data_IF_830484517912
#
_entry.id   IF_830484517912
#
_cell.length_a   1.000
_cell.length_b   1.000
_cell.length_c   1.000
_cell.angle_alpha   90.00
_cell.angle_beta   90.00
_cell.angle_gamma   90.00
#
_symmetry.space_group_name_H-M   'P 1'
#
loop_
_entity.id
_entity.type
_entity.pdbx_description
1 polymer ?
#
# COMPACT_ATOMS: atom_id res chain seq x y z
N UNK A 1 -37.86 -15.52 -14.65
CA UNK A 1 -37.21 -16.24 -12.92
C UNK A 1 -35.66 -15.21 -13.00
N UNK A 2 -35.78 -13.87 -12.04
CA UNK A 2 -34.94 -13.17 -11.66
C UNK A 2 -33.80 -14.08 -11.32
N UNK A 3 -32.91 -14.60 -11.56
CA UNK A 3 -31.21 -14.88 -10.87
C UNK A 3 -30.60 -13.30 -10.27
N UNK A 4 -30.83 -13.62 -8.77
CA UNK A 4 -30.36 -12.29 -7.83
C UNK A 4 -28.67 -12.43 -8.55
N UNK A 5 -28.28 -11.30 -8.95
CA UNK A 5 -26.80 -11.69 -9.41
C UNK A 5 -26.06 -11.97 -8.42
N UNK A 6 -25.16 -12.87 -8.05
CA UNK A 6 -24.58 -13.22 -7.38
C UNK A 6 -23.39 -12.33 -6.48
N UNK A 7 -23.46 -11.84 -5.45
CA UNK A 7 -22.00 -10.91 -4.89
C UNK A 7 -20.63 -11.35 -4.91
N UNK A 8 -20.11 -10.95 -5.96
CA UNK A 8 -18.91 -11.72 -5.76
C UNK A 8 -17.79 -11.04 -4.87
N UNK A 9 -17.46 -11.41 -3.90
CA UNK A 9 -16.76 -11.13 -2.81
C UNK A 9 -15.02 -10.60 -3.11
N UNK A 10 -14.83 -9.80 -4.07
CA UNK A 10 -13.39 -9.25 -3.95
C UNK A 10 -12.32 -9.06 -3.04
N UNK A 11 -12.16 -10.13 -1.98
CA UNK A 11 -10.97 -10.27 -0.88
C UNK A 11 -9.65 -9.66 -1.51
N UNK A 12 -8.85 -8.61 -1.21
CA UNK A 12 -7.77 -8.18 -1.54
C UNK A 12 -7.09 -9.11 -0.38
N UNK A 13 -5.76 -9.72 -1.33
CA UNK A 13 -4.84 -10.70 -0.49
C UNK A 13 -4.01 -9.38 0.20
N UNK A 14 -3.56 -10.06 1.69
CA UNK A 14 -2.85 -9.29 2.86
C UNK A 14 -1.32 -9.48 2.07
N UNK A 15 -0.90 -7.89 1.96
CA UNK A 15 0.24 -8.00 1.34
C UNK A 15 1.84 -7.92 2.20
N UNK A 16 1.45 -7.84 3.88
CA UNK A 16 2.57 -8.04 4.76
C UNK A 16 2.61 -9.70 5.16
N UNK A 17 3.86 -9.76 4.75
CA UNK A 17 4.70 -11.66 4.99
C UNK A 17 4.96 -11.48 6.04
N UNK A 18 4.84 -10.82 6.86
CA UNK A 18 5.53 -10.52 8.87
C UNK A 18 4.35 -9.82 9.43
N UNK A 19 4.07 -10.20 10.84
CA UNK A 19 3.70 -9.40 11.39
C UNK A 19 4.37 -8.56 12.35
N UNK A 20 5.91 -8.89 12.53
CA UNK A 20 7.08 -8.65 12.97
C UNK A 20 7.40 -7.53 11.94
N UNK A 21 6.99 -6.05 12.16
CA UNK A 21 7.04 -4.62 11.29
C UNK A 21 7.33 -3.44 12.09
N UNK A 22 7.92 -2.50 11.77
CA UNK A 22 8.11 -1.14 12.59
C UNK A 22 7.60 -0.15 11.71
N UNK A 23 6.33 0.87 12.09
CA UNK A 23 6.13 1.83 11.24
C UNK A 23 6.39 3.05 11.72
N UNK A 24 6.61 4.01 10.88
CA UNK A 24 6.35 5.63 11.53
C UNK A 24 5.46 6.33 10.82
N UNK A 25 4.89 7.25 11.52
CA UNK A 25 3.86 8.38 11.10
C UNK A 25 4.58 8.93 10.32
N UNK A 26 3.02 9.38 9.04
CA UNK A 26 3.78 10.46 7.92
C UNK A 26 2.31 10.77 7.16
N UNK A 27 2.82 12.38 6.68
CA UNK A 27 1.50 12.34 6.38
C UNK A 27 0.97 12.57 4.57
N UNK A 28 0.29 11.17 3.90
CA UNK A 28 0.00 11.06 2.77
C UNK A 28 -0.86 12.34 2.07
N UNK A 29 -0.76 12.75 0.88
CA UNK A 29 -1.05 14.27 0.15
C UNK A 29 -2.25 13.26 -0.70
N UNK A 30 -3.24 13.74 -1.04
CA UNK A 30 -4.44 13.61 -1.84
C UNK A 30 -3.97 13.08 -3.71
N UNK A 31 -2.85 13.65 -3.65
CA UNK A 31 -2.22 13.39 -5.17
C UNK A 31 -1.79 11.95 -5.21
N UNK A 32 -1.40 11.13 -3.65
CA UNK A 32 -1.05 9.87 -4.25
C UNK A 32 -2.18 8.51 -3.73
N UNK A 33 -3.37 9.24 -3.81
CA UNK A 33 -4.65 8.65 -4.01
C UNK A 33 -5.18 8.34 -5.23
N UNK A 34 -5.71 7.09 -5.31
CA UNK A 34 -6.79 6.19 -6.11
C UNK A 34 -7.83 7.05 -5.84
N UNK A 35 -8.58 7.23 -7.06
CA UNK A 35 -10.24 7.31 -7.06
C UNK A 35 -10.98 6.49 -6.71
N UNK A 36 -11.43 5.55 -5.89
CA UNK A 36 -12.43 4.85 -6.14
C UNK A 36 -13.73 5.12 -5.52
N UNK A 37 -14.82 4.48 -6.03
CA UNK A 37 -16.08 4.68 -5.73
C UNK A 37 -16.56 6.49 -5.09
N UNK A 38 -16.24 7.34 -5.97
CA UNK A 38 -16.30 8.35 -5.66
C UNK A 38 -15.49 9.07 -4.53
N UNK A 39 -14.41 8.12 -3.63
CA UNK A 39 -13.54 8.90 -2.70
C UNK A 39 -12.25 8.55 -3.53
N UNK A 40 -11.14 9.55 -2.60
CA UNK A 40 -10.17 9.31 -2.76
C UNK A 40 -9.24 8.62 -1.99
N UNK A 41 -8.39 6.89 -2.05
CA UNK A 41 -7.89 6.61 -1.30
C UNK A 41 -6.63 6.27 -1.76
N UNK A 42 -5.43 6.20 -0.83
CA UNK A 42 -4.29 6.10 -1.25
C UNK A 42 -4.12 4.61 -0.05
N UNK A 43 -4.33 3.46 -1.59
CA UNK A 43 -4.03 1.84 -1.13
C UNK A 43 -2.58 1.37 -0.10
N UNK A 44 -3.45 0.69 0.88
CA UNK A 44 -2.01 -0.20 1.59
C UNK A 44 -1.19 -0.67 0.52
N UNK A 45 0.12 -0.91 0.87
CA UNK A 45 1.25 -1.29 -0.26
C UNK A 45 1.74 -0.04 -1.24
N UNK A 46 1.17 1.33 -1.37
CA UNK A 46 1.86 2.31 -2.06
C UNK A 46 3.32 2.41 -1.05
N UNK A 47 4.11 2.50 -2.29
CA UNK A 47 5.54 3.17 -1.55
C UNK A 47 5.40 5.01 -1.27
N UNK A 48 6.03 5.28 -0.24
CA UNK A 48 5.75 6.48 0.15
C UNK A 48 7.35 6.89 0.41
N UNK A 49 7.55 8.39 -0.13
CA UNK A 49 6.17 9.42 -0.79
C UNK A 49 6.14 9.00 -1.85
N UNK A 50 7.10 8.43 -3.06
CA UNK A 50 7.16 8.37 -4.39
C UNK A 50 7.95 6.79 -4.35
N UNK A 51 7.56 6.21 -5.21
CA UNK A 51 8.05 5.38 -6.33
C UNK A 51 9.65 5.25 -6.82
N UNK A 52 10.31 5.74 -6.07
CA UNK A 52 11.66 6.09 -6.78
C UNK A 52 12.74 6.19 -5.74
N UNK A 53 13.95 6.66 -5.70
CA UNK A 53 15.25 6.62 -5.01
C UNK A 53 14.78 7.47 -3.44
N UNK A 54 13.97 8.04 -3.76
CA UNK A 54 13.58 8.74 -2.77
C UNK A 54 12.34 8.35 -1.61
N UNK A 55 12.00 6.96 -1.49
CA UNK A 55 11.02 5.87 -0.98
C UNK A 55 11.66 5.46 0.20
N UNK A 56 10.89 6.40 1.39
CA UNK A 56 11.07 6.17 2.77
C UNK A 56 10.64 4.15 3.49
N UNK A 57 9.55 3.62 2.81
CA UNK A 57 8.53 2.82 3.07
C UNK A 57 7.28 2.45 2.53
N UNK A 58 6.50 1.64 2.83
CA UNK A 58 5.26 1.09 2.48
C UNK A 58 3.90 1.44 2.99
N UNK A 59 3.27 2.16 2.69
CA UNK A 59 2.00 2.23 3.50
C UNK A 59 1.10 1.28 4.15
N UNK A 60 1.21 1.13 5.78
CA UNK A 60 0.54 -0.43 5.93
C UNK A 60 -1.12 -0.33 5.49
N UNK A 61 -1.79 0.63 5.40
CA UNK A 61 -3.00 0.53 5.52
C UNK A 61 -4.24 1.47 4.90
N UNK A 62 -4.80 0.98 4.10
CA UNK A 62 -5.60 2.26 2.93
C UNK A 62 -5.92 3.33 3.94
N UNK A 63 -6.04 4.36 3.31
CA UNK A 63 -6.35 5.82 4.08
C UNK A 63 -7.26 6.72 3.01
N UNK A 64 -8.11 7.27 3.54
CA UNK A 64 -9.24 8.31 3.10
C UNK A 64 -8.34 9.43 2.97
N UNK A 65 -8.63 9.68 1.74
CA UNK A 65 -7.72 11.36 1.29
C UNK A 65 -8.28 12.32 0.55
N UNK A 66 -10.16 11.85 0.78
CA UNK A 66 -11.31 12.33 -0.05
C UNK A 66 -11.08 14.28 0.07
N UNK A 67 -11.19 14.40 1.28
CA UNK A 67 -11.52 15.85 2.07
C UNK A 67 -10.08 16.61 1.87
N UNK A 68 -8.71 15.73 1.46
CA UNK A 68 -7.54 16.43 2.13
C UNK A 68 -6.55 15.55 2.42
N UNK A 69 -5.35 15.98 2.41
CA UNK A 69 -4.06 15.28 3.47
C UNK A 69 -4.53 14.37 4.30
N UNK A 70 -4.11 13.27 4.58
CA UNK A 70 -4.58 12.46 5.88
C UNK A 70 -3.04 11.91 6.41
N UNK A 71 -3.26 11.71 8.20
CA UNK A 71 -2.21 11.04 8.64
C UNK A 71 -2.45 9.53 8.07
N UNK A 72 -1.04 8.99 7.72
CA UNK A 72 -0.66 7.87 8.01
C UNK A 72 0.54 6.95 8.58
N UNK A 73 0.10 5.44 8.32
CA UNK A 73 1.75 5.10 8.35
C UNK A 73 2.00 4.44 7.37
N UNK A 74 3.74 4.23 7.60
CA UNK A 74 4.62 3.89 6.40
C UNK A 74 5.37 2.57 7.57
N UNK A 75 5.40 1.30 6.43
CA UNK A 75 6.55 0.28 7.69
C UNK A 75 7.54 0.86 6.58
N UNK A 76 8.83 1.14 8.58
CA UNK A 76 10.20 1.42 7.77
C UNK A 76 11.34 0.13 7.44
N UNK A 77 10.81 -0.99 8.69
CA UNK A 77 10.67 -2.51 9.11
C UNK A 77 9.80 -3.51 8.51
N UNK A 78 10.51 -4.20 8.03
CA UNK A 78 9.37 -4.98 7.98
C UNK A 78 9.80 -6.36 6.82
N UNK A 79 8.85 -7.26 6.68
CA UNK A 79 8.57 -8.27 5.43
C UNK A 79 7.39 -7.98 4.49
N UNK A 80 7.55 -7.72 3.29
CA UNK A 80 6.15 -7.22 2.33
C UNK A 80 6.41 -8.88 0.76
N UNK A 81 5.45 -8.77 0.31
CA UNK A 81 5.04 -9.82 -0.36
C UNK A 81 4.76 -8.72 -1.99
N UNK A 82 5.93 -9.11 -2.81
CA UNK A 82 6.07 -7.82 -4.20
C UNK A 82 4.92 -8.27 -5.04
N UNK A 83 4.67 -9.75 -4.90
CA UNK A 83 3.12 -9.83 -5.89
C UNK A 83 1.93 -9.50 -5.30
N UNK A 84 1.50 -8.91 -3.61
CA UNK A 84 0.65 -8.56 -3.70
C UNK A 84 0.33 -7.62 -3.36
N UNK A 85 1.22 -6.53 -3.60
CA UNK A 85 1.30 -4.95 -3.46
C UNK A 85 0.57 -4.23 -5.15
N UNK A 86 -0.50 -3.26 -5.23
CA UNK A 86 -1.01 -2.66 -5.69
C UNK A 86 -0.08 -2.08 -6.81
N UNK A 87 1.25 -1.73 -6.65
CA UNK A 87 1.90 -1.04 -7.95
C UNK A 87 3.18 -1.99 -7.40
N UNK A 88 3.97 -1.99 -8.49
CA UNK A 88 5.22 -3.07 -8.43
C UNK A 88 6.21 -1.59 -8.16
N UNK A 89 7.21 -2.20 -7.03
CA UNK A 89 8.22 -1.35 -6.55
C UNK A 89 9.17 -1.03 -7.27
N UNK A 90 9.62 -0.13 -7.50
CA UNK A 90 10.55 0.58 -9.01
C UNK A 90 12.13 -0.28 -8.32
N UNK A 91 13.15 -0.04 -9.45
CA UNK A 91 14.24 -0.83 -9.13
C UNK A 91 14.99 0.03 -8.49
N UNK A 92 14.54 1.75 -8.77
CA UNK A 92 15.09 2.37 -8.10
C UNK A 92 14.93 2.53 -6.63
N UNK A 93 13.36 2.28 -6.20
CA UNK A 93 12.88 2.58 -4.55
C UNK A 93 14.12 0.88 -3.84
N UNK A 94 13.76 0.15 -4.30
CA UNK A 94 14.55 -1.32 -3.96
C UNK A 94 15.84 -1.27 -3.07
N UNK A 95 16.48 -0.31 -3.54
CA UNK A 95 17.87 -0.10 -2.75
C UNK A 95 18.08 0.89 -1.72
N UNK A 96 16.76 1.27 -1.60
CA UNK A 96 16.53 2.38 -0.60
C UNK A 96 16.12 2.04 0.67
N UNK A 97 14.75 1.35 0.45
CA UNK A 97 14.17 0.41 0.89
C UNK A 97 14.99 -0.54 1.70
N UNK A 98 16.44 -0.41 2.41
CA UNK A 98 16.82 -1.42 2.85
C UNK A 98 16.65 -2.81 3.77
N UNK A 99 15.87 -1.60 4.71
CA UNK A 99 14.98 -2.66 5.66
C UNK A 99 14.06 -3.65 5.64
N UNK A 100 13.47 -3.26 4.50
CA UNK A 100 12.11 -4.04 3.82
C UNK A 100 12.69 -5.16 3.07
N UNK A 101 11.98 -6.41 3.75
CA UNK A 101 12.32 -7.66 2.73
C UNK A 101 11.30 -7.66 2.28
N UNK A 102 11.85 -7.64 0.56
CA UNK A 102 10.62 -8.50 -0.24
C UNK A 102 10.56 -9.82 -0.90
N UNK A 103 9.80 -11.04 -0.01
CA UNK A 103 9.22 -12.20 -0.24
C UNK A 103 8.57 -12.12 -1.58
N UNK A 104 8.64 -13.17 -1.90
CA UNK A 104 7.77 -13.83 -3.10
C UNK A 104 6.25 -15.29 -2.34
N UNK A 105 5.50 -14.32 -2.39
CA UNK A 105 4.27 -15.49 -2.19
C UNK A 105 4.15 -16.51 -3.16
N UNK A 106 4.17 -17.81 -2.50
CA UNK A 106 4.29 -19.09 -3.15
C UNK A 106 2.95 -19.88 -3.28
#
# INVERSE_FOLDING_TARGET
>A
MFVKPGTTYSVRPEFLASDHFTTQSCTVTKAMGTAVDGRTIVKGGTVFPANDATALGIIVHDVDVTDGDAPAAYIDHGAVYENRLPVAVAELAKPVLKNIIFRQYK
#
